data_IF_890348641368
#
_entry.id   IF_890348641368
#
_cell.length_a   1.000
_cell.length_b   1.000
_cell.length_c   1.000
_cell.angle_alpha   90.00
_cell.angle_beta   90.00
_cell.angle_gamma   90.00
#
_symmetry.space_group_name_H-M   'P 1'
#
loop_
_entity.id
_entity.type
_entity.pdbx_description
1 polymer ?
#
# COMPACT_ATOMS: atom_id res chain seq x y z
N UNK A 1 -3.96 -43.43 19.29
CA UNK A 1 -2.86 -42.34 18.78
C UNK A 1 -3.95 -41.40 18.64
N UNK A 2 -3.46 -40.56 19.27
CA UNK A 2 -3.76 -39.61 18.98
C UNK A 2 -3.00 -37.83 18.99
N UNK A 3 -3.17 -37.77 17.95
CA UNK A 3 -2.29 -36.55 17.07
C UNK A 3 -2.60 -35.02 17.32
N UNK A 4 -1.72 -35.04 18.25
CA UNK A 4 -2.25 -33.39 18.87
C UNK A 4 -1.62 -32.32 17.82
N UNK A 5 -2.67 -31.80 17.69
CA UNK A 5 -2.84 -30.87 16.67
C UNK A 5 -1.64 -29.42 16.75
N UNK A 6 -0.74 -29.24 16.45
CA UNK A 6 0.30 -27.96 16.65
C UNK A 6 -1.01 -27.12 16.60
N UNK A 7 -1.09 -26.32 17.57
CA UNK A 7 -1.20 -24.65 18.01
C UNK A 7 -0.67 -24.00 16.63
N UNK A 8 -1.10 -23.43 15.74
CA UNK A 8 -0.83 -22.44 14.77
C UNK A 8 -0.04 -20.95 15.74
N UNK A 9 0.88 -20.71 15.62
CA UNK A 9 1.11 -19.22 16.12
C UNK A 9 0.56 -18.28 15.28
N UNK A 10 -0.37 -18.32 14.06
CA UNK A 10 -1.13 -17.58 13.66
C UNK A 10 -2.31 -17.16 13.80
N UNK A 11 -2.99 -18.14 14.38
CA UNK A 11 -4.19 -17.84 15.53
C UNK A 11 -4.14 -16.54 16.58
N UNK A 12 -3.23 -16.40 17.39
CA UNK A 12 -2.84 -15.55 18.08
C UNK A 12 -2.71 -13.95 17.80
N UNK A 13 -2.76 -13.79 16.54
CA UNK A 13 -3.02 -12.41 16.04
C UNK A 13 -3.70 -11.70 15.21
N UNK A 14 -4.34 -12.78 14.71
CA UNK A 14 -6.11 -12.61 14.53
C UNK A 14 -6.90 -12.46 15.11
N UNK A 15 -6.87 -12.80 16.34
CA UNK A 15 -7.31 -12.94 17.74
C UNK A 15 -7.09 -11.50 18.07
N UNK A 16 -6.04 -10.92 17.80
CA UNK A 16 -6.10 -9.29 18.83
C UNK A 16 -7.21 -8.20 18.55
N UNK A 17 -7.87 -8.14 17.06
CA UNK A 17 -8.46 -7.14 16.84
C UNK A 17 -10.34 -7.84 17.28
N UNK A 18 -10.38 -8.93 17.20
CA UNK A 18 -11.77 -9.57 18.00
C UNK A 18 -11.81 -9.37 19.55
N UNK A 19 -10.70 -9.66 20.47
CA UNK A 19 -10.53 -9.42 21.43
C UNK A 19 -10.54 -7.70 21.64
N UNK A 20 -9.42 -7.12 21.29
CA UNK A 20 -10.00 -5.61 21.18
C UNK A 20 -10.74 -4.83 21.05
N UNK A 21 -11.79 -5.50 19.78
CA UNK A 21 -13.43 -5.16 20.00
C UNK A 21 -13.99 -5.56 21.06
N UNK A 22 -13.65 -6.69 21.53
CA UNK A 22 -14.70 -7.39 22.87
C UNK A 22 -14.62 -5.92 23.85
N UNK A 23 -13.64 -5.54 23.91
CA UNK A 23 -13.48 -4.50 25.04
C UNK A 23 -13.98 -2.85 24.38
N UNK A 24 -14.36 -3.03 23.95
CA UNK A 24 -15.86 -1.86 23.66
C UNK A 24 -14.79 -1.01 22.44
N UNK A 25 -15.52 0.38 21.68
CA UNK A 25 -14.83 1.07 20.70
C UNK A 25 -14.07 2.03 21.55
N UNK A 26 -13.64 2.24 22.42
CA UNK A 26 -13.23 3.23 23.22
C UNK A 26 -12.18 2.62 23.10
N UNK A 27 -11.60 1.38 23.77
CA UNK A 27 -10.65 0.37 23.42
C UNK A 27 -9.93 0.41 21.88
N UNK A 28 -10.54 0.14 21.30
CA UNK A 28 -10.47 0.24 19.47
C UNK A 28 -9.76 1.56 19.26
N UNK A 29 -10.64 2.62 19.79
CA UNK A 29 -10.40 4.10 19.45
C UNK A 29 -8.47 4.67 20.40
N UNK A 30 -8.69 4.24 21.23
CA UNK A 30 -7.37 4.09 21.78
C UNK A 30 -6.37 3.74 21.18
N UNK A 31 -6.47 2.68 21.07
CA UNK A 31 -5.62 2.16 20.19
C UNK A 31 -5.06 2.43 18.77
N UNK A 32 -6.16 2.68 17.96
CA UNK A 32 -5.86 3.59 16.60
C UNK A 32 -5.33 4.95 16.38
N UNK A 33 -5.50 5.93 18.04
CA UNK A 33 -4.68 6.85 17.99
C UNK A 33 -3.58 6.68 18.64
N UNK A 34 -3.05 5.59 19.17
CA UNK A 34 -1.82 5.41 19.35
C UNK A 34 -0.98 5.22 18.36
N UNK A 35 -1.65 4.13 17.52
CA UNK A 35 -1.18 3.51 16.30
C UNK A 35 -0.66 4.55 15.39
N UNK A 36 -1.22 6.13 15.45
CA UNK A 36 -1.31 7.52 14.44
C UNK A 36 -1.89 7.03 13.35
N UNK A 37 -3.05 6.20 13.70
CA UNK A 37 -4.28 5.82 12.55
C UNK A 37 -5.57 7.02 12.15
N UNK A 38 -5.33 7.33 13.50
CA UNK A 38 -6.61 9.02 14.13
C UNK A 38 -6.07 9.96 14.39
N UNK A 39 -6.21 11.34 14.68
CA UNK A 39 -5.54 12.13 15.47
C UNK A 39 -6.17 11.87 16.82
N UNK A 40 -5.46 11.67 17.84
CA UNK A 40 -5.12 11.42 19.27
C UNK A 40 -5.74 13.11 20.22
N UNK A 41 -5.75 14.02 19.50
CA UNK A 41 -6.57 15.42 19.83
C UNK A 41 -6.75 16.22 18.69
N UNK A 42 -7.91 16.77 18.62
CA UNK A 42 -8.22 17.78 17.12
C UNK A 42 -8.63 19.50 17.99
N UNK A 43 -8.23 20.16 17.39
CA UNK A 43 -8.32 21.52 17.53
C UNK A 43 -9.46 22.15 16.89
N UNK A 44 -10.62 22.90 17.59
CA UNK A 44 -11.65 23.75 17.00
C UNK A 44 -11.32 24.39 16.00
N UNK A 45 -11.99 24.36 14.96
CA UNK A 45 -11.99 25.26 13.97
C UNK A 45 -12.78 26.20 14.12
N UNK A 46 -13.41 26.76 15.41
CA UNK A 46 -13.53 28.37 15.77
C UNK A 46 -12.98 29.31 16.63
N UNK A 47 -12.59 28.24 17.68
CA UNK A 47 -12.13 29.11 18.93
C UNK A 47 -10.62 28.07 19.35
N UNK A 48 -10.01 27.48 18.28
CA UNK A 48 -8.64 27.41 18.17
C UNK A 48 -8.04 26.19 19.70
N UNK A 49 -9.14 25.41 20.92
CA UNK A 49 -9.08 25.01 21.39
C UNK A 49 -9.17 23.43 21.30
N UNK A 50 -8.88 22.52 22.08
CA UNK A 50 -8.62 21.31 21.95
C UNK A 50 -10.46 20.95 22.21
N UNK A 51 -10.97 20.25 21.27
CA UNK A 51 -12.40 19.49 20.96
C UNK A 51 -11.95 18.34 22.50
N UNK A 52 -13.48 18.39 22.91
CA UNK A 52 -13.49 16.80 23.86
C UNK A 52 -13.75 15.85 22.49
N UNK A 53 -13.50 14.20 23.25
CA UNK A 53 -13.93 13.13 22.60
C UNK A 53 -15.08 12.83 23.64
N UNK A 54 -16.50 12.48 22.28
CA UNK A 54 -17.55 11.97 23.29
C UNK A 54 -18.41 11.02 22.75
N UNK A 55 -18.60 10.16 23.68
CA UNK A 55 -19.67 9.05 23.30
C UNK A 55 -21.22 9.75 22.64
N UNK A 56 -21.58 8.83 21.71
CA UNK A 56 -22.51 9.09 20.39
C UNK A 56 -23.11 7.82 20.14
N UNK A 57 -24.48 7.92 20.80
CA UNK A 57 -25.14 6.52 20.52
C UNK A 57 -25.91 6.91 19.02
N UNK A 58 -25.64 5.49 18.56
CA UNK A 58 -26.26 5.55 16.86
C UNK A 58 -24.95 5.87 16.13
N UNK A 59 -23.82 6.44 16.38
CA UNK A 59 -22.57 6.82 15.46
C UNK A 59 -22.01 5.07 15.15
N UNK A 60 -21.37 4.86 14.38
CA UNK A 60 -20.52 3.24 14.17
C UNK A 60 -19.49 3.44 14.97
N UNK A 61 -18.77 3.90 15.26
CA UNK A 61 -18.14 4.01 16.27
C UNK A 61 -18.16 4.54 17.62
N UNK A 62 -19.41 4.98 18.17
CA UNK A 62 -19.88 5.47 19.35
C UNK A 62 -19.06 6.31 20.04
N UNK A 63 -17.62 6.90 18.76
CA UNK A 63 -17.43 8.49 19.62
C UNK A 63 -17.51 9.79 18.49
N UNK A 64 -17.27 11.08 18.71
CA UNK A 64 -16.96 12.11 18.10
C UNK A 64 -16.61 13.37 19.06
N UNK A 65 -15.72 13.93 18.07
CA UNK A 65 -14.94 15.24 18.39
C UNK A 65 -16.53 16.18 18.42
N UNK A 66 -15.97 16.54 20.15
CA UNK A 66 -17.00 18.13 20.22
C UNK A 66 -16.65 19.23 21.00
N UNK A 67 -17.01 20.52 20.88
CA UNK A 67 -16.79 21.78 21.27
C UNK A 67 -17.79 22.25 21.24
N UNK A 68 -18.15 22.96 22.52
CA UNK A 68 -19.51 23.31 22.92
C UNK A 68 -18.75 24.56 23.81
N UNK A 69 -19.21 25.97 23.34
CA UNK A 69 -18.69 27.33 23.94
C UNK A 69 -19.98 27.97 23.63
N UNK A 70 -20.32 28.73 25.51
CA UNK A 70 -21.51 29.17 25.69
C UNK A 70 -20.96 30.41 26.24
N UNK A 71 -19.82 31.16 25.35
CA UNK A 71 -19.62 32.62 25.71
C UNK A 71 -20.42 33.80 25.20
N UNK A 72 -19.77 35.06 25.17
CA UNK A 72 -20.53 36.16 25.01
C UNK A 72 -19.85 36.73 23.50
N UNK A 73 -18.83 36.01 23.10
CA UNK A 73 -18.13 36.83 22.19
C UNK A 73 -18.11 35.78 20.93
N UNK A 74 -18.04 34.70 20.96
CA UNK A 74 -17.70 33.51 20.28
C UNK A 74 -18.45 32.24 20.33
N UNK A 75 -19.91 32.44 20.35
CA UNK A 75 -20.70 31.13 20.72
C UNK A 75 -21.05 30.25 19.59
N UNK A 76 -20.57 28.68 20.13
CA UNK A 76 -20.67 28.09 18.77
C UNK A 76 -20.89 26.56 19.57
N UNK A 77 -21.12 25.29 18.84
CA UNK A 77 -21.63 23.82 18.79
C UNK A 77 -20.43 23.51 17.38
N UNK A 78 -19.38 22.90 17.76
CA UNK A 78 -18.74 22.34 16.57
C UNK A 78 -19.07 20.34 16.71
N UNK A 79 -19.27 19.59 15.79
CA UNK A 79 -18.99 18.45 15.70
C UNK A 79 -18.25 18.04 14.39
N UNK A 80 -16.96 16.96 14.91
CA UNK A 80 -16.59 16.52 13.81
C UNK A 80 -16.23 14.91 14.51
N UNK A 81 -16.77 13.73 13.15
CA UNK A 81 -16.50 12.17 13.46
C UNK A 81 -14.64 12.21 13.54
N UNK A 82 -14.38 11.18 14.49
CA UNK A 82 -13.76 10.65 14.65
C UNK A 82 -12.45 10.34 13.59
N UNK A 83 -13.15 9.88 12.16
CA UNK A 83 -12.62 9.26 11.38
C UNK A 83 -12.14 10.40 10.06
N UNK A 84 -12.59 11.52 10.45
CA UNK A 84 -12.69 12.73 9.13
C UNK A 84 -11.57 13.14 8.49
N UNK A 85 -11.13 12.15 7.17
CA UNK A 85 -9.59 13.07 6.94
C UNK A 85 -8.79 12.00 6.93
N UNK A 86 -9.05 10.70 7.57
CA UNK A 86 -8.32 9.68 7.64
C UNK A 86 -9.04 8.44 7.37
N UNK A 87 -7.97 7.45 6.79
CA UNK A 87 -8.14 5.94 6.15
C UNK A 87 -9.49 5.56 6.33
N UNK A 88 -9.67 5.96 7.27
CA UNK A 88 -11.20 5.16 7.96
C UNK A 88 -12.27 5.91 7.06
N UNK A 89 -12.20 7.36 6.86
CA UNK A 89 -13.53 8.01 6.45
C UNK A 89 -14.09 7.25 5.33
N UNK A 90 -15.69 7.77 5.06
CA UNK A 90 -16.61 7.28 4.68
C UNK A 90 -16.55 5.79 4.59
N UNK A 91 -15.96 4.53 5.02
CA UNK A 91 -16.48 4.08 5.17
C UNK A 91 -17.37 3.97 6.07
N UNK A 92 -18.65 2.67 5.94
CA UNK A 92 -19.89 2.36 6.66
C UNK A 92 -19.25 1.08 7.54
N UNK A 93 -18.13 0.38 7.40
CA UNK A 93 -17.73 -0.41 8.50
C UNK A 93 -17.23 0.15 9.77
N UNK A 94 -17.46 -0.16 10.74
CA UNK A 94 -16.60 -0.20 12.07
C UNK A 94 -15.18 -0.38 11.84
N UNK A 95 -13.87 0.57 12.63
CA UNK A 95 -12.67 0.35 12.07
C UNK A 95 -12.31 -0.84 13.11
N UNK A 96 -13.01 -1.37 14.44
CA UNK A 96 -12.24 -2.81 14.38
C UNK A 96 -12.90 -3.75 13.36
N UNK A 97 -13.83 -4.02 12.38
CA UNK A 97 -14.28 -4.18 11.46
C UNK A 97 -13.07 -4.24 10.28
N UNK A 98 -12.97 -2.92 10.20
CA UNK A 98 -11.54 -3.17 9.28
C UNK A 98 -10.48 -3.43 9.46
N UNK A 99 -9.83 -3.05 10.17
CA UNK A 99 -8.69 -3.77 11.29
C UNK A 99 -8.69 -5.17 10.85
N UNK A 100 -9.76 -5.94 11.42
CA UNK A 100 -10.08 -7.15 11.19
C UNK A 100 -9.53 -7.19 9.53
N UNK A 101 -10.42 -6.98 8.65
CA UNK A 101 -10.26 -7.04 7.30
C UNK A 101 -9.06 -7.18 6.87
N UNK A 102 -8.49 -5.96 6.98
CA UNK A 102 -7.22 -5.85 6.60
C UNK A 102 -6.20 -6.72 6.83
N UNK A 103 -6.10 -7.19 8.32
CA UNK A 103 -5.44 -8.44 8.92
C UNK A 103 -5.80 -9.72 8.18
N UNK A 104 -6.69 -9.62 7.27
CA UNK A 104 -6.95 -11.10 7.28
C UNK A 104 -7.08 -10.53 5.01
N UNK A 105 -6.80 -9.29 4.48
CA UNK A 105 -5.89 -9.22 3.24
C UNK A 105 -4.80 -9.29 3.54
N UNK A 106 -3.99 -9.07 4.62
CA UNK A 106 -2.82 -8.81 4.52
C UNK A 106 -1.86 -10.53 5.02
N UNK A 107 -2.75 -11.13 5.20
CA UNK A 107 -2.45 -13.07 5.57
C UNK A 107 -2.63 -13.28 4.86
N UNK A 108 -3.51 -13.06 3.42
CA UNK A 108 -4.09 -13.65 2.57
C UNK A 108 -5.06 -14.62 2.60
N UNK A 109 -5.89 -14.44 3.56
CA UNK A 109 -6.99 -15.08 3.62
C UNK A 109 -8.26 -15.46 2.55
N UNK A 110 -9.03 -16.56 2.67
CA UNK A 110 -9.81 -16.57 1.56
C UNK A 110 -11.26 -15.78 1.54
N UNK A 111 -11.83 -15.16 0.58
CA UNK A 111 -12.72 -13.97 0.64
C UNK A 111 -13.66 -14.49 1.39
N UNK A 112 -14.22 -15.93 1.12
CA UNK A 112 -15.29 -16.45 1.45
C UNK A 112 -15.42 -16.97 3.08
N UNK A 113 -14.03 -17.28 3.66
CA UNK A 113 -13.79 -16.84 5.23
C UNK A 113 -13.84 -15.69 5.54
N UNK A 114 -13.53 -14.92 4.79
CA UNK A 114 -13.87 -13.44 5.50
C UNK A 114 -15.01 -13.20 5.51
N UNK A 115 -15.94 -13.30 4.31
CA UNK A 115 -17.72 -12.52 4.06
C UNK A 115 -18.15 -13.64 5.24
N UNK A 116 -18.23 -14.68 5.52
CA UNK A 116 -18.78 -15.33 6.84
C UNK A 116 -18.16 -14.88 8.18
N UNK A 117 -17.02 -14.86 8.27
CA UNK A 117 -16.10 -14.70 9.64
C UNK A 117 -16.50 -12.94 10.25
N UNK A 118 -16.81 -12.01 9.14
CA UNK A 118 -17.02 -10.31 9.22
C UNK A 118 -18.95 -10.12 8.99
N UNK A 119 -19.00 -11.50 8.59
CA UNK A 119 -20.99 -11.43 8.05
C UNK A 119 -21.02 -9.78 7.25
N UNK A 120 -20.05 -9.58 6.21
CA UNK A 120 -20.13 -8.37 5.40
C UNK A 120 -20.64 -8.83 3.92
N UNK A 121 -20.44 -7.72 3.01
CA UNK A 121 -20.58 -8.18 1.88
C UNK A 121 -19.65 -8.68 1.10
N UNK A 122 -19.55 -9.47 -0.02
CA UNK A 122 -18.46 -10.19 -0.49
C UNK A 122 -17.76 -8.76 -1.34
N UNK A 123 -18.48 -7.95 -2.08
CA UNK A 123 -18.26 -6.77 -2.62
C UNK A 123 -17.41 -5.76 -2.11
N UNK A 124 -17.81 -5.78 -0.71
CA UNK A 124 -16.93 -4.76 0.39
C UNK A 124 -16.09 -5.27 0.61
N UNK A 125 -15.70 -6.47 0.80
CA UNK A 125 -14.39 -7.37 1.00
C UNK A 125 -13.47 -6.88 -0.41
N UNK A 126 -13.76 -7.30 -1.34
CA UNK A 126 -13.12 -6.91 -2.75
C UNK A 126 -12.75 -5.51 -2.86
N UNK A 127 -13.74 -4.39 -2.93
CA UNK A 127 -13.89 -3.12 -2.79
C UNK A 127 -12.43 -2.52 -1.29
N UNK A 128 -12.41 -3.07 -0.64
CA UNK A 128 -11.55 -3.11 0.81
C UNK A 128 -10.25 -3.15 0.45
N UNK A 129 -10.42 -4.54 -0.32
CA UNK A 129 -9.04 -5.12 -0.62
C UNK A 129 -8.05 -4.33 -1.94
N UNK A 130 -8.76 -3.57 -2.49
CA UNK A 130 -8.60 -2.57 -3.66
C UNK A 130 -7.69 -1.36 -3.22
N UNK A 131 -9.11 -0.84 -2.00
CA UNK A 131 -8.06 0.19 -1.06
C UNK A 131 -6.36 0.06 -0.33
N UNK A 132 -6.63 -1.39 0.31
CA UNK A 132 -5.16 -1.68 0.92
C UNK A 132 -4.22 -1.70 -0.59
N UNK A 133 -4.72 -2.05 -1.46
CA UNK A 133 -3.37 -2.00 -2.79
C UNK A 133 -3.04 -0.74 -3.06
N UNK A 134 -4.18 0.25 -2.97
CA UNK A 134 -3.69 1.69 -3.39
C UNK A 134 -2.84 2.58 -2.49
N UNK A 135 -2.87 1.78 -0.98
CA UNK A 135 -1.73 2.13 0.11
C UNK A 135 -0.26 2.01 -0.65
N UNK A 136 -0.16 0.89 -0.75
CA UNK A 136 0.62 -0.19 -1.42
C UNK A 136 1.09 0.85 -2.51
N UNK A 137 0.28 1.00 -3.37
CA UNK A 137 1.00 1.73 -4.68
C UNK A 137 1.23 3.15 -4.28
N UNK A 138 0.63 4.05 -3.70
CA UNK A 138 1.20 5.60 -2.79
C UNK A 138 2.40 5.20 -2.18
N UNK A 139 2.31 4.49 -1.43
CA UNK A 139 4.09 3.98 -0.32
C UNK A 139 4.82 3.91 -2.03
N UNK A 140 4.88 2.54 -2.41
CA UNK A 140 5.65 2.24 -3.31
C UNK A 140 5.92 3.97 -4.78
N UNK A 141 5.34 5.00 -4.41
CA UNK A 141 5.69 5.72 -5.53
C UNK A 141 6.29 6.88 -4.57
N UNK A 142 5.62 6.93 -3.52
CA UNK A 142 6.65 7.87 -2.58
C UNK A 142 7.98 7.35 -2.02
N UNK A 143 7.63 6.65 -2.17
CA UNK A 143 9.41 5.28 -1.39
C UNK A 143 10.43 5.59 -2.85
N UNK A 144 9.70 5.77 -3.91
CA UNK A 144 10.64 5.41 -5.07
C UNK A 144 11.56 6.52 -5.44
N UNK A 145 13.00 6.39 -5.35
CA UNK A 145 13.71 6.81 -5.97
C UNK A 145 14.65 6.53 -6.91
N UNK A 146 15.47 7.83 -7.74
CA UNK A 146 16.17 7.23 -8.94
C UNK A 146 17.16 6.36 -8.92
N UNK A 147 17.16 5.22 -9.72
CA UNK A 147 17.61 3.88 -10.06
C UNK A 147 19.44 4.12 -10.74
N UNK A 148 20.04 3.39 -10.06
CA UNK A 148 21.53 3.09 -11.11
C UNK A 148 22.36 4.61 -10.54
N UNK A 149 23.33 5.14 -10.94
CA UNK A 149 24.49 6.33 -10.87
C UNK A 149 25.95 5.39 -11.30
N UNK A 150 26.55 6.37 -11.36
CA UNK A 150 28.17 6.15 -11.95
C UNK A 150 28.73 4.85 -11.07
N UNK A 151 29.20 3.62 -12.08
CA UNK A 151 29.63 2.38 -11.80
C UNK A 151 28.18 1.28 -10.72
N UNK A 152 27.30 1.98 -11.23
CA UNK A 152 26.08 0.76 -11.35
C UNK A 152 25.37 -0.08 -12.27
N UNK A 153 25.11 -1.04 -12.10
CA UNK A 153 24.16 -1.80 -13.49
C UNK A 153 22.67 -1.66 -13.08
N UNK A 154 22.03 -1.03 -14.23
CA UNK A 154 20.70 -1.05 -13.93
C UNK A 154 19.95 -2.69 -15.37
N UNK A 155 19.36 -3.72 -15.26
CA UNK A 155 18.43 -4.23 -16.00
C UNK A 155 17.35 -3.39 -16.38
N UNK A 156 16.67 -3.67 -17.64
CA UNK A 156 15.67 -3.16 -17.75
C UNK A 156 15.14 -4.48 -19.12
N UNK A 157 13.86 -4.51 -19.05
CA UNK A 157 13.12 -5.37 -19.67
C UNK A 157 11.76 -4.94 -20.27
N UNK A 158 11.16 -5.35 -21.51
CA UNK A 158 10.21 -5.03 -22.21
C UNK A 158 8.93 -5.85 -21.63
N UNK A 159 8.19 -5.31 -20.56
CA UNK A 159 6.88 -5.82 -20.69
C UNK A 159 6.03 -5.93 -21.28
N UNK A 160 5.56 -6.55 -21.83
CA UNK A 160 4.13 -6.91 -23.22
C UNK A 160 3.39 -6.34 -22.30
N UNK A 161 2.30 -5.69 -21.51
CA UNK A 161 1.34 -5.43 -20.85
C UNK A 161 0.24 -4.44 -21.66
N UNK A 162 -0.69 -4.71 -22.49
CA UNK A 162 -1.55 -4.04 -23.60
C UNK A 162 -1.28 -3.76 -24.97
N UNK A 163 -2.27 -3.20 -25.57
CA UNK A 163 -2.09 -2.94 -26.83
C UNK A 163 -1.04 -1.67 -27.24
N UNK A 164 0.44 -2.13 -27.99
CA UNK A 164 1.01 -1.12 -28.09
C UNK A 164 1.11 0.50 -29.21
N UNK A 165 1.14 1.68 -28.74
CA UNK A 165 1.20 2.64 -29.37
C UNK A 165 2.41 2.91 -29.71
N UNK A 166 3.52 2.99 -30.72
CA UNK A 166 3.97 3.51 -30.80
C UNK A 166 5.00 4.79 -30.92
N UNK A 167 6.17 4.76 -30.55
CA UNK A 167 6.71 5.99 -30.01
C UNK A 167 7.86 6.03 -29.74
N UNK A 168 9.12 6.33 -30.52
CA UNK A 168 10.33 5.84 -29.83
C UNK A 168 11.21 6.76 -28.62
N UNK A 169 10.51 8.29 -28.70
CA UNK A 169 10.88 8.87 -28.08
C UNK A 169 10.38 8.81 -26.49
N UNK A 170 9.04 7.97 -26.10
CA UNK A 170 8.16 8.41 -24.85
C UNK A 170 9.32 7.21 -23.78
N UNK A 171 9.82 5.95 -23.89
CA UNK A 171 10.50 5.27 -23.41
C UNK A 171 11.44 5.97 -22.76
N UNK A 172 12.65 6.63 -23.34
CA UNK A 172 13.74 6.87 -23.16
C UNK A 172 13.59 8.44 -21.90
N UNK A 173 12.46 9.01 -22.32
CA UNK A 173 12.20 10.26 -21.38
C UNK A 173 11.99 9.31 -20.00
N UNK A 174 11.50 8.22 -20.09
CA UNK A 174 11.21 7.66 -18.71
C UNK A 174 12.47 7.28 -17.79
N UNK A 175 13.31 6.65 -18.90
CA UNK A 175 14.13 6.60 -18.44
C UNK A 175 15.37 7.78 -17.99
N UNK A 176 15.21 8.85 -18.38
CA UNK A 176 15.71 10.09 -18.11
C UNK A 176 15.45 10.74 -16.54
N UNK A 177 13.77 9.95 -16.57
CA UNK A 177 13.27 10.26 -15.41
C UNK A 177 13.55 10.03 -14.06
N UNK A 178 14.14 8.68 -14.38
CA UNK A 178 13.80 7.45 -13.58
C UNK A 178 15.53 6.85 -13.15
N UNK A 179 16.32 7.31 -14.55
CA UNK A 179 17.71 6.47 -14.05
C UNK A 179 18.67 7.35 -14.21
N UNK A 180 19.57 7.67 -12.96
CA UNK A 180 20.47 8.57 -13.22
C UNK A 180 21.84 8.43 -14.27
N UNK A 181 21.85 9.31 -14.65
CA UNK A 181 23.43 9.52 -15.90
C UNK A 181 24.75 8.88 -15.18
N UNK A 182 25.12 8.00 -16.28
CA UNK A 182 26.16 7.29 -15.84
C UNK A 182 25.97 5.35 -16.22
N UNK A 183 24.84 5.58 -15.21
CA UNK A 183 24.75 4.17 -14.99
C UNK A 183 24.92 3.28 -16.67
N UNK A 184 25.28 2.12 -16.14
CA UNK A 184 25.28 0.95 -17.26
C UNK A 184 23.78 0.19 -17.53
N UNK A 185 23.57 0.38 -18.03
CA UNK A 185 22.27 0.08 -18.56
C UNK A 185 21.79 -1.50 -19.44
N UNK A 186 21.18 -2.74 -19.05
CA UNK A 186 21.39 -3.65 -19.64
C UNK A 186 20.33 -3.75 -20.25
N UNK A 187 19.90 -4.14 -21.42
CA UNK A 187 18.55 -4.91 -21.97
C UNK A 187 18.97 -5.68 -23.04
N UNK A 188 17.76 -6.22 -23.85
CA UNK A 188 17.53 -6.87 -25.09
C UNK A 188 18.03 -5.65 -25.88
N UNK A 189 18.35 -6.43 -27.40
CA UNK A 189 19.23 -5.75 -28.57
C UNK A 189 17.95 -5.17 -29.20
N UNK A 190 16.90 -3.79 -28.57
CA UNK A 190 15.47 -3.42 -29.15
C UNK A 190 16.03 -2.24 -29.46
N UNK A 191 16.03 -2.10 -31.31
CA UNK A 191 16.24 -0.76 -31.26
C UNK A 191 16.24 0.42 -31.04
N UNK A 192 14.85 0.77 -30.10
CA UNK A 192 14.64 2.03 -29.11
C UNK A 192 15.32 2.72 -28.19
N UNK A 193 16.46 1.70 -28.08
CA UNK A 193 17.21 1.70 -27.11
C UNK A 193 18.88 2.42 -27.81
N UNK A 194 19.12 1.88 -28.98
CA UNK A 194 20.34 2.53 -29.32
C UNK A 194 20.53 3.72 -29.13
N UNK A 195 19.80 5.15 -28.56
CA UNK A 195 20.21 6.31 -28.47
C UNK A 195 20.65 6.83 -26.71
N UNK A 196 20.32 5.24 -25.86
CA UNK A 196 20.88 5.30 -24.46
C UNK A 196 22.31 5.77 -24.53
N UNK A 197 23.12 5.67 -25.17
CA UNK A 197 24.51 6.28 -25.16
C UNK A 197 24.77 7.53 -25.41
N UNK A 198 23.58 8.30 -26.35
CA UNK A 198 24.07 9.56 -26.71
C UNK A 198 22.94 10.39 -25.55
N UNK A 199 22.57 9.81 -24.26
CA UNK A 199 21.57 10.09 -23.74
C UNK A 199 22.55 10.23 -22.10
N UNK A 200 23.63 9.95 -22.18
CA UNK A 200 24.78 10.06 -21.18
C UNK A 200 24.61 8.35 -20.17
N UNK A 201 24.23 7.44 -21.07
CA UNK A 201 23.99 6.26 -20.11
C UNK A 201 25.11 4.75 -20.87
N UNK A 202 25.91 4.16 -20.26
CA UNK A 202 26.82 3.34 -20.58
C UNK A 202 25.36 2.10 -20.99
N UNK A 203 25.40 1.43 -22.37
CA UNK A 203 24.28 0.64 -22.72
C UNK A 203 25.15 -0.65 -23.30
N UNK A 204 24.44 -1.73 -22.67
CA UNK A 204 24.92 -3.26 -22.68
C UNK A 204 23.89 -3.92 -23.62
N UNK A 205 24.43 -4.72 -24.37
CA UNK A 205 22.87 -4.97 -24.83
C UNK A 205 23.28 -6.78 -24.74
N UNK A 206 22.24 -7.99 -24.81
CA UNK A 206 22.32 -9.43 -24.86
C UNK A 206 20.90 -9.97 -25.58
N UNK A 207 21.53 -10.58 -26.57
CA UNK A 207 20.68 -11.46 -27.49
C UNK A 207 20.62 -12.54 -27.07
N UNK A 208 19.33 -12.20 -26.51
CA UNK A 208 18.54 -13.86 -26.31
C UNK A 208 18.10 -14.94 -27.01
N UNK A 209 18.66 -14.40 -28.68
CA UNK A 209 18.03 -15.41 -29.44
C UNK A 209 19.24 -16.00 -29.84
N UNK A 210 20.36 -15.84 -29.23
CA UNK A 210 21.94 -16.34 -29.92
C UNK A 210 22.67 -17.49 -28.31
N UNK A 211 22.41 -15.85 -27.03
CA UNK A 211 23.71 -16.08 -25.99
C UNK A 211 22.52 -15.72 -24.41
N UNK A 212 22.69 -16.72 -23.96
CA UNK A 212 21.62 -16.73 -22.78
C UNK A 212 22.70 -15.54 -21.74
N UNK A 213 24.12 -15.59 -21.96
CA UNK A 213 24.57 -14.46 -21.21
C UNK A 213 25.63 -14.04 -22.50
N UNK A 214 25.58 -12.80 -22.51
CA UNK A 214 27.04 -11.89 -23.59
C UNK A 214 28.14 -12.59 -23.56
N UNK A 215 28.70 -12.90 -24.37
CA UNK A 215 29.95 -14.05 -24.10
C UNK A 215 31.41 -12.68 -23.65
N UNK A 216 31.78 -12.09 -24.33
CA UNK A 216 32.81 -10.85 -24.51
C UNK A 216 32.28 -9.66 -23.15
N UNK A 217 30.75 -9.02 -23.07
CA UNK A 217 30.71 -8.43 -21.77
C UNK A 217 30.17 -8.64 -20.41
N UNK A 218 29.61 -10.18 -20.83
CA UNK A 218 29.42 -10.69 -19.54
C UNK A 218 27.54 -10.59 -19.34
N UNK A 219 27.03 -9.25 -20.10
CA UNK A 219 25.65 -8.64 -19.94
C UNK A 219 24.32 -10.06 -19.73
N UNK A 220 23.56 -9.91 -19.01
CA UNK A 220 22.37 -10.04 -19.10
C UNK A 220 21.11 -9.64 -18.81
N UNK A 221 20.02 -9.77 -18.47
CA UNK A 221 18.96 -9.64 -18.08
C UNK A 221 17.76 -10.57 -16.98
N UNK A 222 18.80 -11.90 -16.67
CA UNK A 222 18.22 -12.57 -15.84
C UNK A 222 17.60 -12.39 -14.47
N UNK A 223 17.97 -11.37 -13.68
CA UNK A 223 16.98 -11.00 -12.74
C UNK A 223 15.95 -10.32 -13.28
N UNK A 224 16.02 -9.61 -13.93
CA UNK A 224 14.45 -8.71 -14.33
C UNK A 224 13.59 -9.97 -14.78
N UNK A 225 14.01 -10.80 -15.34
CA UNK A 225 13.36 -11.97 -16.20
C UNK A 225 12.58 -12.77 -14.60
N UNK A 226 13.98 -12.99 -14.05
CA UNK A 226 13.00 -13.70 -12.99
C UNK A 226 12.26 -13.51 -11.84
N UNK A 227 12.40 -11.78 -11.67
CA UNK A 227 11.06 -10.89 -11.01
C UNK A 227 9.98 -11.22 -12.02
N UNK A 228 9.49 -11.06 -13.60
CA UNK A 228 8.60 -10.92 -13.68
C UNK A 228 8.21 -12.24 -14.22
N UNK A 229 8.54 -13.42 -14.06
CA UNK A 229 8.29 -14.55 -13.77
C UNK A 229 7.78 -15.03 -12.55
N UNK A 230 7.96 -14.01 -11.37
CA UNK A 230 7.58 -14.60 -10.15
C UNK A 230 6.36 -13.79 -10.33
N UNK A 231 6.12 -12.46 -10.79
CA UNK A 231 5.13 -11.89 -10.63
C UNK A 231 3.93 -12.56 -11.24
N UNK A 232 4.55 -12.68 -12.45
CA UNK A 232 3.04 -13.48 -13.81
C UNK A 232 2.99 -14.78 -13.19
N UNK A 233 3.49 -15.48 -12.00
CA UNK A 233 3.54 -16.73 -10.94
C UNK A 233 2.13 -15.85 -10.05
N UNK A 234 2.26 -15.26 -9.10
CA UNK A 234 1.56 -14.67 -8.23
C UNK A 234 0.47 -14.26 -9.06
N UNK A 235 0.34 -13.08 -10.17
CA UNK A 235 -0.40 -12.56 -10.61
C UNK A 235 -2.16 -13.75 -11.21
N UNK A 236 -0.85 -14.46 -11.67
CA UNK A 236 -1.99 -16.06 -12.61
C UNK A 236 -3.16 -16.51 -11.93
N UNK A 237 -3.43 -16.46 -10.91
CA UNK A 237 -3.99 -16.90 -9.69
C UNK A 237 -5.05 -16.23 -9.41
N UNK A 238 -5.14 -14.53 -9.83
CA UNK A 238 -5.76 -13.71 -9.60
C UNK A 238 -6.51 -12.64 -10.43
N UNK A 239 -5.71 -13.20 -11.81
CA UNK A 239 -5.53 -12.21 -12.80
C UNK A 239 -7.00 -12.18 -14.35
N UNK A 240 -7.72 -13.53 -14.20
CA UNK A 240 -8.39 -13.64 -14.96
C UNK A 240 -9.50 -12.61 -15.06
N UNK A 241 -9.68 -11.09 -14.17
CA UNK A 241 -10.68 -10.26 -14.38
C UNK A 241 -10.14 -8.96 -14.43
N UNK A 242 -9.13 -8.80 -14.11
CA UNK A 242 -8.63 -7.46 -13.96
C UNK A 242 -7.77 -6.78 -15.24
N UNK A 243 -8.54 -6.02 -16.31
CA UNK A 243 -8.60 -5.21 -16.60
C UNK A 243 -8.29 -3.84 -16.24
N UNK A 244 -7.14 -2.92 -16.24
CA UNK A 244 -6.88 -1.73 -15.77
C UNK A 244 -6.48 -1.43 -14.11
N UNK A 245 -6.59 -2.69 -13.59
CA UNK A 245 -5.73 -2.84 -12.36
C UNK A 245 -4.62 -3.43 -12.02
N UNK A 246 -3.56 -3.57 -13.12
CA UNK A 246 -2.23 -3.94 -13.02
C UNK A 246 -1.14 -3.50 -12.25
N UNK A 247 -1.59 -2.30 -11.96
CA UNK A 247 -0.60 -1.45 -11.72
C UNK A 247 -0.78 -1.32 -9.66
N UNK A 248 -1.93 -1.65 -9.53
CA UNK A 248 -2.15 -1.47 -8.11
C UNK A 248 -1.72 -3.07 -7.35
N UNK A 249 -1.92 -4.24 -8.37
CA UNK A 249 -1.09 -5.62 -7.98
C UNK A 249 -0.13 -6.19 -7.90
N UNK A 250 0.59 -5.04 -9.05
CA UNK A 250 2.36 -5.00 -9.35
C UNK A 250 2.89 -3.88 -7.85
N UNK A 251 2.14 -2.70 -7.14
CA UNK A 251 2.37 -2.51 -6.07
C UNK A 251 2.51 -3.31 -4.80
N UNK A 252 1.30 -3.93 -4.97
CA UNK A 252 1.24 -4.75 -3.66
C UNK A 252 2.58 -6.39 -3.45
N UNK A 253 2.41 -6.42 -4.88
CA UNK A 253 3.72 -7.45 -4.92
C UNK A 253 4.98 -6.98 -4.76
N UNK A 254 5.65 -5.72 -5.18
CA UNK A 254 6.44 -5.06 -4.60
C UNK A 254 6.76 -4.72 -3.40
N UNK A 255 5.67 -4.11 -2.58
CA UNK A 255 5.83 -3.83 -1.54
C UNK A 255 5.46 -5.25 -0.52
N UNK A 256 5.03 -6.23 -0.82
CA UNK A 256 5.25 -7.33 -0.15
C UNK A 256 6.48 -7.86 -0.25
N UNK A 257 6.98 -8.18 -1.06
CA UNK A 257 8.50 -8.64 -1.57
C UNK A 257 9.78 -7.67 -1.03
N UNK A 258 9.43 -6.34 -0.79
CA UNK A 258 10.80 -5.97 -0.08
C UNK A 258 10.42 -5.76 1.50
N UNK A 259 9.09 -6.53 2.34
CA UNK A 259 9.14 -6.80 3.32
C UNK A 259 8.93 -8.00 3.73
N UNK A 260 9.21 -8.58 2.80
CA UNK A 260 9.36 -10.53 2.83
C UNK A 260 10.11 -11.33 3.47
N UNK A 261 11.09 -10.62 4.38
CA UNK A 261 12.00 -11.65 5.17
C UNK A 261 11.62 -11.20 7.21
N UNK A 262 10.54 -10.19 7.23
CA UNK A 262 9.99 -9.68 8.21
C UNK A 262 8.72 -10.71 8.69
N UNK A 263 8.95 -11.07 9.98
CA UNK A 263 7.74 -11.69 10.76
C UNK A 263 6.78 -11.28 10.68
N UNK A 264 5.10 -11.94 10.04
CA UNK A 264 4.43 -11.56 9.85
C UNK A 264 3.76 -10.54 10.50
N UNK A 265 3.44 -10.50 11.53
CA UNK A 265 2.76 -9.10 12.58
C UNK A 265 3.64 -8.25 12.61
N UNK A 266 5.22 -8.36 11.99
CA UNK A 266 6.25 -6.77 11.81
C UNK A 266 5.93 -6.43 10.93
N UNK A 267 5.47 -7.31 9.85
CA UNK A 267 5.15 -6.77 8.28
C UNK A 267 4.18 -6.16 8.40
N UNK A 268 2.91 -6.73 9.23
CA UNK A 268 1.52 -6.11 9.24
C UNK A 268 1.62 -4.11 9.95
N UNK A 269 2.57 -4.23 11.39
CA UNK A 269 2.81 -2.90 11.52
C UNK A 269 3.16 -1.94 10.94
N UNK A 270 4.31 -2.60 9.65
CA UNK A 270 4.85 -1.65 8.91
C UNK A 270 4.24 -1.57 8.34
N UNK A 271 3.00 -1.90 7.75
CA UNK A 271 2.05 -1.62 6.95
C UNK A 271 0.57 -0.42 7.43
N UNK A 272 0.70 -0.56 8.66
CA UNK A 272 -0.02 0.06 9.33
C UNK A 272 0.72 1.44 9.23
N UNK A 273 2.05 1.52 9.36
CA UNK A 273 2.48 2.89 9.19
C UNK A 273 2.35 3.40 7.56
N UNK A 274 2.71 2.55 7.08
CA UNK A 274 2.67 2.77 5.51
C UNK A 274 1.27 3.69 5.40
N UNK A 275 0.13 2.97 6.01
CA UNK A 275 -1.18 3.97 5.94
C UNK A 275 -1.19 5.13 6.46
N UNK A 276 -0.79 4.93 7.68
CA UNK A 276 -0.59 6.74 8.30
C UNK A 276 0.25 7.80 7.81
N UNK A 277 1.09 7.10 6.68
CA UNK A 277 1.88 7.96 6.16
C UNK A 277 1.21 8.89 4.73
N UNK A 278 0.42 7.72 4.19
CA UNK A 278 -0.60 7.85 3.13
C UNK A 278 -1.57 8.33 3.75
N UNK A 279 -2.31 8.71 4.89
CA UNK A 279 -3.22 9.08 5.55
C UNK A 279 -3.35 9.62 6.83
N UNK A 280 -2.22 10.84 6.77
CA UNK A 280 -1.38 10.82 7.81
C UNK A 280 -3.02 11.99 8.84
N UNK A 281 -2.72 11.80 10.47
CA UNK A 281 -3.94 11.81 10.86
C UNK A 281 -3.61 13.64 11.24
N UNK A 282 -4.62 14.49 10.68
CA UNK A 282 -4.84 15.86 10.46
C UNK A 282 -5.51 16.21 12.10
N UNK A 283 -4.96 16.98 12.51
CA UNK A 283 -5.41 17.37 14.20
C UNK A 283 -6.20 18.95 13.72
N UNK A 284 -6.24 19.35 12.87
CA UNK A 284 -6.71 20.80 12.58
C UNK A 284 -7.63 20.84 10.91
N UNK A 285 -8.44 21.47 10.83
CA UNK A 285 -8.96 21.94 9.44
C UNK A 285 -8.14 22.09 8.51
N UNK A 286 -7.20 23.10 9.26
CA UNK A 286 -6.25 23.89 8.39
C UNK A 286 -5.14 23.58 7.42
N UNK A 287 -4.81 21.93 7.72
CA UNK A 287 -4.01 21.02 7.49
C UNK A 287 -4.35 20.38 6.61
N UNK A 288 -5.14 21.06 5.14
CA UNK A 288 -5.42 20.15 4.60
C UNK A 288 -4.48 19.61 3.10
N UNK A 289 -4.23 18.47 2.84
CA UNK A 289 -4.05 17.93 1.58
C UNK A 289 -4.46 18.84 0.64
#
# INVERSE_FOLDING_TARGET
MACERKFNESEATTGFFLLLGQQGNKAVLDWVMKEGLIPSRYECPKCKKDMRLVERKGTIDGFEWRCRVQSKENPHFVCRSVRKGTWFSDSRLSICVILRLTRYWFGKSMNEFVVNDLKINKNTVVDWYMFCREVCMVACVNESAKLGGEGKIVEIDESLFGKMKYGKGKRVKVIREWILPGTTIISDCWRAYECLSDEGYRHLTVNHSLTFKDPETGAHTNAIEGTWSAIKRNLKGHTAHVEGQFDSYLAEYMWRRSNEHKMIDANFKDYLKAIARVYPPHESDDQKQ
#
